data_IF_829290359024
#
_entry.id   IF_829290359024
#
_cell.length_a   1.000
_cell.length_b   1.000
_cell.length_c   1.000
_cell.angle_alpha   90.00
_cell.angle_beta   90.00
_cell.angle_gamma   90.00
#
_symmetry.space_group_name_H-M   'P 1'
#
loop_
_entity.id
_entity.type
_entity.pdbx_description
1 polymer ?
#
# COMPACT_ATOMS: atom_id res chain seq x y z
N UNK A 1 -11.21 -17.06 -23.87
CA UNK A 1 -11.31 -16.01 -22.90
C UNK A 1 -11.38 -16.40 -21.68
N UNK A 2 -10.86 -16.44 -20.68
CA UNK A 2 -11.15 -16.40 -19.28
C UNK A 2 -12.01 -15.55 -18.99
N UNK A 3 -12.89 -15.85 -17.88
CA UNK A 3 -13.97 -14.64 -17.49
C UNK A 3 -13.50 -14.00 -16.50
N UNK A 4 -13.20 -12.53 -16.60
CA UNK A 4 -12.63 -11.66 -15.40
C UNK A 4 -14.01 -11.42 -14.28
N UNK A 5 -13.54 -11.89 -13.17
CA UNK A 5 -14.90 -11.65 -12.12
C UNK A 5 -14.19 -10.48 -11.43
N UNK A 6 -14.93 -9.39 -11.59
CA UNK A 6 -15.01 -8.07 -10.81
C UNK A 6 -15.38 -8.37 -9.44
N UNK A 7 -15.12 -7.84 -8.07
CA UNK A 7 -15.04 -7.58 -6.93
C UNK A 7 -15.29 -6.49 -6.84
N UNK A 8 -16.31 -6.24 -6.33
CA UNK A 8 -16.04 -4.76 -4.85
C UNK A 8 -15.18 -4.96 -4.22
N UNK A 9 -14.09 -3.92 -3.51
CA UNK A 9 -13.29 -3.58 -2.18
C UNK A 9 -13.71 -2.34 -1.36
N UNK A 10 -13.62 -2.49 -0.27
CA UNK A 10 -13.61 -1.83 0.80
C UNK A 10 -12.52 -0.92 1.57
N UNK A 11 -12.45 -0.11 1.54
CA UNK A 11 -11.18 0.39 2.28
C UNK A 11 -11.36 0.77 3.62
N UNK A 12 -9.98 0.30 4.12
CA UNK A 12 -10.01 0.02 5.77
C UNK A 12 -10.48 1.35 6.25
N UNK A 13 -11.30 1.66 7.26
CA UNK A 13 -11.24 2.91 8.23
C UNK A 13 -10.47 3.41 9.13
N UNK A 14 -10.51 4.75 9.42
CA UNK A 14 -9.27 5.20 9.90
C UNK A 14 -9.83 4.51 11.67
N UNK A 15 -11.22 4.32 11.98
CA UNK A 15 -11.36 3.22 13.28
C UNK A 15 -10.97 1.70 13.11
N UNK A 16 -10.70 0.77 11.49
CA UNK A 16 -10.40 -0.14 11.72
C UNK A 16 -8.43 -0.26 11.94
N UNK A 17 -8.52 -0.96 12.85
CA UNK A 17 -7.22 -1.57 13.72
C UNK A 17 -6.61 -2.08 12.10
N UNK A 18 -5.04 -1.58 12.49
CA UNK A 18 -4.01 -2.58 11.52
C UNK A 18 -4.08 -3.59 12.11
N UNK A 19 -4.53 -4.81 11.52
CA UNK A 19 -4.39 -6.45 12.01
C UNK A 19 -2.83 -6.59 12.42
N UNK A 20 -2.80 -6.00 13.48
CA UNK A 20 -1.20 -6.19 14.15
C UNK A 20 -0.89 -7.97 14.45
N UNK A 21 0.20 -8.62 14.32
CA UNK A 21 0.53 -9.79 13.78
C UNK A 21 -0.27 -10.54 12.87
N UNK A 22 -1.05 -9.98 11.91
CA UNK A 22 -2.05 -10.83 10.93
C UNK A 22 -0.93 -10.99 9.78
N UNK A 23 -1.05 -11.75 9.08
CA UNK A 23 -0.61 -12.00 7.54
C UNK A 23 -1.44 -11.12 6.50
N UNK A 24 -1.15 -10.50 5.79
CA UNK A 24 -1.36 -9.67 4.82
C UNK A 24 -1.32 -10.28 3.17
N UNK A 25 -1.90 -9.81 2.55
CA UNK A 25 -1.75 -10.39 0.78
C UNK A 25 -1.65 -8.65 0.14
N UNK A 26 -0.51 -9.18 -0.72
CA UNK A 26 -0.13 -8.43 -1.98
C UNK A 26 -0.16 -9.27 -2.84
N UNK A 27 -0.73 -8.25 -4.42
CA UNK A 27 -0.74 -9.34 -5.58
C UNK A 27 -0.33 -8.42 -6.48
N UNK A 28 0.51 -9.02 -7.94
CA UNK A 28 0.63 -7.99 -8.48
C UNK A 28 1.69 -8.70 -10.00
N UNK A 29 2.05 -7.91 -10.67
CA UNK A 29 2.52 -8.90 -11.53
C UNK A 29 4.05 -8.04 -11.85
N UNK A 30 4.67 -7.52 -10.86
CA UNK A 30 6.40 -7.08 -10.72
C UNK A 30 7.35 -7.75 -10.93
N UNK A 31 8.35 -7.28 -11.02
CA UNK A 31 9.70 -8.85 -11.61
C UNK A 31 10.73 -7.98 -10.54
N UNK A 32 11.34 -9.08 -10.73
CA UNK A 32 12.59 -8.96 -10.00
C UNK A 32 13.97 -8.28 -11.03
N UNK A 33 14.43 -7.19 -11.01
CA UNK A 33 15.59 -6.84 -11.70
C UNK A 33 16.71 -6.87 -11.76
N UNK A 34 17.18 -7.82 -10.18
CA UNK A 34 18.56 -8.57 -9.78
C UNK A 34 18.67 -9.55 -10.63
N UNK A 35 17.92 -10.49 -10.07
CA UNK A 35 17.75 -11.45 -10.13
C UNK A 35 16.95 -12.31 -12.18
N UNK A 36 16.70 -10.76 -12.82
CA UNK A 36 15.98 -10.87 -13.92
C UNK A 36 15.19 -11.84 -14.08
N UNK A 37 14.01 -12.25 -13.22
CA UNK A 37 12.83 -13.21 -12.81
C UNK A 37 11.85 -12.11 -13.14
N UNK A 38 11.27 -12.27 -14.73
CA UNK A 38 9.96 -11.63 -14.58
C UNK A 38 9.21 -12.95 -14.09
N UNK A 39 8.08 -12.36 -13.28
CA UNK A 39 7.49 -13.42 -12.92
C UNK A 39 6.62 -13.20 -14.04
N UNK A 40 5.85 -14.68 -14.49
CA UNK A 40 5.55 -15.22 -15.90
C UNK A 40 4.64 -14.37 -15.98
N UNK A 41 4.40 -13.72 -17.18
CA UNK A 41 3.79 -11.91 -17.51
C UNK A 41 2.30 -11.96 -17.79
N UNK A 42 1.90 -13.43 -17.52
CA UNK A 42 0.51 -14.03 -17.71
C UNK A 42 0.10 -14.29 -16.24
N UNK A 43 0.99 -14.18 -15.50
CA UNK A 43 0.38 -15.01 -14.12
C UNK A 43 0.55 -14.24 -12.89
N UNK A 44 -1.26 -13.23 -12.10
CA UNK A 44 -0.67 -12.52 -11.22
C UNK A 44 -0.50 -13.20 -9.94
N UNK A 45 1.03 -13.04 -9.41
CA UNK A 45 1.64 -13.35 -7.97
C UNK A 45 1.25 -12.98 -7.06
N UNK A 46 0.99 -13.48 -5.92
CA UNK A 46 0.42 -13.16 -4.27
C UNK A 46 2.04 -13.78 -3.18
N UNK A 47 2.34 -12.41 -2.84
CA UNK A 47 3.15 -12.76 -2.03
C UNK A 47 2.22 -12.27 -0.39
N UNK A 48 2.75 -12.86 0.95
CA UNK A 48 2.54 -13.01 2.16
C UNK A 48 3.33 -12.31 2.95
N UNK A 49 2.85 -11.22 3.98
CA UNK A 49 3.72 -10.22 4.51
C UNK A 49 3.09 -10.33 5.98
N UNK A 50 4.01 -9.83 6.92
CA UNK A 50 3.73 -9.54 8.48
C UNK A 50 3.54 -8.16 8.75
N UNK A 51 2.48 -7.50 8.97
CA UNK A 51 2.64 -6.31 9.20
C UNK A 51 3.43 -6.19 10.41
N UNK A 52 4.63 -5.34 10.81
CA UNK A 52 5.13 -4.53 11.50
C UNK A 52 4.66 -4.01 12.44
N UNK A 53 4.69 -4.01 14.37
CA UNK A 53 4.01 -3.05 15.01
C UNK A 53 4.96 -1.69 14.90
N UNK A 54 5.74 -1.50 14.18
CA UNK A 54 6.66 0.12 14.21
C UNK A 54 7.60 0.04 12.80
N UNK A 55 7.78 1.21 11.83
CA UNK A 55 8.42 1.00 10.99
C UNK A 55 9.82 1.45 11.49
N UNK A 56 10.78 1.04 10.28
CA UNK A 56 12.11 1.52 10.80
C UNK A 56 11.94 2.38 11.08
N UNK A 57 13.35 3.07 11.47
CA UNK A 57 13.31 4.32 12.48
C UNK A 57 13.84 5.73 11.64
N UNK A 58 14.32 5.29 10.14
CA UNK A 58 14.36 6.01 9.17
C UNK A 58 12.90 6.64 8.36
N UNK A 59 11.93 6.07 8.60
CA UNK A 59 10.82 6.54 8.41
C UNK A 59 10.17 7.65 9.06
N UNK A 60 10.32 8.99 8.44
CA UNK A 60 9.92 10.33 9.26
C UNK A 60 8.32 9.94 9.63
N UNK A 61 7.65 9.54 9.05
CA UNK A 61 6.37 9.41 8.45
C UNK A 61 5.65 7.65 9.09
N UNK A 62 5.39 7.40 10.14
CA UNK A 62 4.73 6.38 10.49
C UNK A 62 3.45 5.83 10.33
N UNK A 63 2.60 7.41 10.60
CA UNK A 63 1.23 7.43 10.63
C UNK A 63 0.51 7.04 9.13
N UNK A 64 1.19 7.72 8.16
CA UNK A 64 0.85 7.21 6.79
C UNK A 64 1.04 6.02 5.80
N UNK A 65 2.41 5.29 6.62
CA UNK A 65 2.84 3.87 6.07
C UNK A 65 2.29 2.71 6.70
N UNK A 66 2.38 1.81 6.04
CA UNK A 66 2.59 0.42 6.80
C UNK A 66 3.78 0.05 6.18
N UNK A 67 4.64 -0.32 7.54
CA UNK A 67 5.61 -1.22 6.93
C UNK A 67 5.34 -2.78 7.04
N UNK A 68 5.84 -3.49 6.31
CA UNK A 68 5.76 -5.20 6.49
C UNK A 68 6.97 -5.72 6.29
N UNK A 69 7.27 -7.25 6.67
CA UNK A 69 8.16 -8.14 6.82
C UNK A 69 7.95 -9.42 6.11
N UNK A 70 8.90 -9.67 5.32
CA UNK A 70 8.42 -11.19 4.82
C UNK A 70 7.93 -12.75 5.52
N UNK A 71 6.57 -13.15 5.40
CA UNK A 71 6.39 -14.32 5.62
C UNK A 71 7.29 -15.60 4.91
N UNK A 72 8.01 -15.43 4.21
CA UNK A 72 8.28 -16.22 2.85
C UNK A 72 9.94 -15.59 2.37
N UNK A 73 10.70 -16.37 2.55
CA UNK A 73 11.78 -15.91 2.54
C UNK A 73 12.50 -14.89 1.10
N UNK A 74 12.68 -14.35 0.42
CA UNK A 74 12.39 -13.82 -1.22
C UNK A 74 11.59 -14.15 -1.67
N UNK A 75 10.38 -13.72 -0.94
CA UNK A 75 8.85 -13.59 -1.77
C UNK A 75 8.16 -12.11 -1.36
N UNK A 76 8.86 -10.97 -1.89
CA UNK A 76 8.03 -9.75 -2.06
C UNK A 76 8.10 -9.10 -2.67
N UNK A 77 7.20 -8.13 -2.73
CA UNK A 77 6.42 -7.18 -3.96
C UNK A 77 7.70 -6.38 -4.36
N UNK A 78 7.99 -5.96 -5.55
CA UNK A 78 9.10 -5.54 -6.13
C UNK A 78 8.38 -4.54 -6.90
N UNK A 79 9.64 -4.15 -8.32
CA UNK A 79 9.82 -3.38 -9.08
C UNK A 79 8.34 -3.88 -10.14
N UNK A 80 7.54 -3.01 -10.41
CA UNK A 80 5.92 -3.05 -11.10
C UNK A 80 4.69 -2.96 -10.51
N UNK A 81 4.98 -3.56 -9.15
CA UNK A 81 3.89 -3.96 -7.88
C UNK A 81 3.30 -2.67 -7.46
N UNK A 82 3.73 -1.19 -7.34
CA UNK A 82 3.88 0.01 -6.68
C UNK A 82 2.62 -0.13 -7.50
N UNK A 83 1.55 0.24 -6.36
CA UNK A 83 0.24 0.49 -6.51
C UNK A 83 -0.71 -0.75 -6.30
N UNK A 84 -0.23 -1.67 -6.37
CA UNK A 84 -0.95 -2.77 -6.02
C UNK A 84 -1.51 -2.75 -4.62
N UNK A 85 -2.85 -4.14 -4.28
CA UNK A 85 -3.50 -3.57 -2.95
C UNK A 85 -2.79 -4.80 -2.19
N UNK A 86 -3.04 -3.67 -0.90
CA UNK A 86 -2.41 -4.78 0.55
C UNK A 86 -3.90 -4.89 1.21
N UNK A 87 -4.03 -6.30 1.40
CA UNK A 87 -5.64 -6.54 1.56
C UNK A 87 -5.47 -7.89 2.90
N UNK A 88 -6.65 -8.32 3.49
CA UNK A 88 -6.62 -9.44 4.43
C UNK A 88 -7.54 -10.19 3.34
N UNK A 89 -7.01 -11.38 2.75
CA UNK A 89 -7.91 -12.35 2.13
C UNK A 89 -8.64 -13.43 3.03
N UNK A 90 -8.95 -13.13 3.79
CA UNK A 90 -9.53 -13.98 5.18
C UNK A 90 -11.06 -13.74 5.18
N UNK A 91 -11.00 -12.43 5.42
CA UNK A 91 -11.91 -11.77 6.32
C UNK A 91 -12.49 -10.73 5.26
N UNK A 92 -12.36 -9.93 4.12
CA UNK A 92 -12.82 -9.60 3.38
C UNK A 92 -12.07 -8.70 2.30
N UNK A 93 -12.61 -8.07 1.02
CA UNK A 93 -12.11 -7.37 0.54
C UNK A 93 -11.55 -6.15 0.74
N UNK A 94 -11.20 -5.89 1.74
CA UNK A 94 -10.75 -4.61 2.44
C UNK A 94 -9.17 -4.28 2.37
N UNK A 95 -9.03 -3.67 1.81
CA UNK A 95 -7.59 -2.47 1.48
C UNK A 95 -7.05 -2.23 2.78
N UNK A 96 -6.07 -2.11 3.12
CA UNK A 96 -5.26 -1.06 3.90
C UNK A 96 -4.54 -1.21 3.84
N UNK A 97 -3.58 -1.17 2.57
CA UNK A 97 -2.69 -0.14 2.38
C UNK A 97 -2.51 -0.88 0.81
N UNK A 98 -1.61 0.12 0.02
CA UNK A 98 -0.99 0.08 -1.58
C UNK A 98 0.73 -0.11 -1.24
N UNK A 99 0.84 -0.74 -2.31
CA UNK A 99 2.54 -1.10 -2.28
C UNK A 99 3.03 0.22 -3.00
N UNK A 100 3.85 0.71 -2.18
CA UNK A 100 4.65 2.23 -2.46
C UNK A 100 6.53 1.76 -2.75
N UNK A 101 6.92 1.33 -1.67
CA UNK A 101 8.47 1.50 -1.94
C UNK A 101 8.72 0.10 -1.43
N UNK A 102 9.66 -0.01 -0.71
CA UNK A 102 11.00 -0.94 0.50
C UNK A 102 12.53 -0.91 -0.07
N UNK A 103 12.92 -2.49 0.79
CA UNK A 103 14.46 -2.64 -0.04
C UNK A 103 14.27 -3.07 -0.92
N UNK A 104 15.42 -3.65 -1.76
CA UNK A 104 15.67 -4.35 -3.06
C UNK A 104 14.64 -5.24 -3.06
N UNK A 105 14.27 -5.71 -4.34
CA UNK A 105 13.59 -7.16 -3.87
C UNK A 105 14.01 -8.71 -3.71
N UNK A 106 15.44 -8.59 -3.05
CA UNK A 106 16.43 -10.00 -2.94
C UNK A 106 16.60 -9.48 -1.71
N UNK A 107 16.38 -7.87 -1.23
CA UNK A 107 17.28 -7.93 -0.27
C UNK A 107 17.07 -7.70 1.33
N UNK A 108 15.73 -8.12 1.48
CA UNK A 108 15.03 -8.20 2.32
C UNK A 108 15.97 -8.86 3.46
N UNK A 109 16.67 -10.24 3.17
CA UNK A 109 17.91 -10.79 4.29
C UNK A 109 18.81 -11.18 3.51
N UNK A 110 19.72 -9.82 2.50
CA UNK A 110 20.88 -10.00 2.01
C UNK A 110 21.86 -10.76 3.32
N UNK A 111 22.77 -11.25 2.24
CA UNK A 111 23.99 -12.47 2.82
C UNK A 111 24.56 -11.60 4.33
N UNK A 112 25.17 -10.57 4.51
CA UNK A 112 25.34 -9.30 5.68
C UNK A 112 24.13 -9.26 6.76
N UNK A 113 22.61 -9.33 6.58
CA UNK A 113 21.64 -9.61 7.25
C UNK A 113 21.41 -10.86 7.28
N UNK A 114 22.10 -11.82 7.17
CA UNK A 114 21.69 -13.44 7.56
C UNK A 114 22.80 -13.26 8.91
N UNK A 115 23.72 -12.52 9.00
CA UNK A 115 24.24 -12.67 10.36
C UNK A 115 23.97 -12.89 11.37
N UNK A 116 22.79 -11.31 11.45
CA UNK A 116 22.36 -10.63 12.04
C UNK A 116 21.23 -11.55 13.05
N UNK A 117 20.72 -11.59 14.08
CA UNK A 117 19.45 -11.71 15.17
C UNK A 117 18.11 -11.98 14.14
N UNK A 118 17.37 -12.17 14.14
CA UNK A 118 15.97 -12.40 13.18
C UNK A 118 15.25 -11.30 13.89
N UNK A 119 15.51 -10.96 15.28
CA UNK A 119 14.59 -9.75 15.93
C UNK A 119 15.40 -8.02 15.50
N UNK A 120 16.79 -8.30 14.84
CA UNK A 120 17.56 -7.27 14.57
C UNK A 120 17.65 -7.23 12.96
N UNK A 121 16.61 -7.68 12.18
CA UNK A 121 16.72 -7.62 11.13
C UNK A 121 15.73 -6.86 10.58
N UNK A 122 14.31 -7.52 11.73
CA UNK A 122 12.80 -6.66 11.34
C UNK A 122 13.00 -4.81 11.25
N UNK A 123 13.97 -4.35 11.50
CA UNK A 123 14.25 -2.82 12.13
C UNK A 123 15.27 -1.98 11.21
N UNK A 124 15.69 -2.88 10.29
CA UNK A 124 16.61 -2.58 8.89
C UNK A 124 16.04 -2.42 7.56
N UNK A 125 15.25 -3.28 7.06
CA UNK A 125 14.61 -3.05 5.83
C UNK A 125 13.40 -3.56 6.08
N UNK A 126 12.15 -2.98 5.15
CA UNK A 126 11.07 -3.29 5.28
C UNK A 126 10.52 -2.93 4.29
N UNK A 127 9.24 -3.42 3.84
CA UNK A 127 8.25 -3.04 2.69
C UNK A 127 7.40 -2.30 3.43
N UNK A 128 7.23 -1.31 2.26
CA UNK A 128 6.47 -0.09 2.90
C UNK A 128 4.83 -0.05 2.09
N UNK A 129 4.39 0.25 2.82
CA UNK A 129 2.90 0.07 1.86
C UNK A 129 1.78 1.92 2.50
N UNK A 130 1.55 2.21 1.63
CA UNK A 130 0.79 3.78 1.94
C UNK A 130 -0.18 3.23 2.93
N UNK A 131 -1.07 3.81 4.17
CA UNK A 131 -1.40 3.49 4.70
C UNK A 131 -2.88 4.43 4.73
N UNK A 132 -3.69 3.54 3.94
CA UNK A 132 -5.34 3.82 3.72
C UNK A 132 -5.88 4.70 4.81
N UNK A 133 -6.09 4.12 5.83
CA UNK A 133 -6.84 4.21 7.08
C UNK A 133 -6.20 6.11 7.35
N UNK A 134 -5.30 6.54 6.75
CA UNK A 134 -4.24 7.81 6.91
C UNK A 134 -5.27 8.64 5.99
N UNK A 135 -5.36 8.12 4.60
CA UNK A 135 -5.80 9.00 3.52
C UNK A 135 -6.91 9.03 3.09
N UNK A 136 -7.91 8.21 4.18
CA UNK A 136 -9.49 8.08 3.62
C UNK A 136 -10.24 9.49 3.73
N UNK A 137 -10.23 10.13 4.32
CA UNK A 137 -10.85 11.56 4.24
C UNK A 137 -10.55 11.94 3.07
N UNK A 138 -9.27 11.78 2.67
CA UNK A 138 -9.14 12.45 1.63
C UNK A 138 -9.55 11.83 0.27
N UNK A 139 -9.15 10.51 0.55
CA UNK A 139 -10.32 9.38 -0.91
C UNK A 139 -11.38 10.28 -0.67
N UNK A 140 -12.38 9.96 0.18
CA UNK A 140 -13.60 10.43 0.64
C UNK A 140 -13.68 11.94 0.34
N UNK A 141 -13.03 12.60 0.09
CA UNK A 141 -12.87 14.52 -0.35
C UNK A 141 -13.33 14.28 -1.83
N UNK A 142 -12.66 13.50 -2.39
CA UNK A 142 -12.53 13.29 -3.69
C UNK A 142 -13.86 12.69 -4.34
N UNK A 143 -14.16 11.86 -3.87
CA UNK A 143 -14.56 10.66 -4.66
C UNK A 143 -16.57 11.24 -4.29
N UNK A 144 -16.89 11.93 -3.15
CA UNK A 144 -18.08 11.99 -2.21
C UNK A 144 -18.56 11.20 -1.23
N UNK A 145 -19.70 10.96 -0.97
CA UNK A 145 -20.32 10.48 -0.43
C UNK A 145 -20.80 8.90 -0.62
N UNK A 146 -19.68 7.60 -0.25
CA UNK A 146 -20.13 6.43 -0.94
C UNK A 146 -19.75 5.23 0.26
N UNK A 147 -21.09 4.73 0.30
CA UNK A 147 -21.15 4.12 1.49
C UNK A 147 -20.58 2.84 1.27
N UNK A 148 -20.90 2.17 -0.23
CA UNK A 148 -20.17 1.32 -0.37
C UNK A 148 -19.03 0.63 -0.44
N UNK A 149 -17.83 1.80 -0.42
CA UNK A 149 -16.95 1.50 -0.73
C UNK A 149 -16.16 2.07 0.80
N UNK A 150 -17.10 2.86 1.49
CA UNK A 150 -16.79 3.06 3.62
C UNK A 150 -16.59 4.54 3.51
N UNK A 151 -17.23 5.32 2.79
CA UNK A 151 -16.80 6.60 2.53
C UNK A 151 -18.28 7.52 2.83
N UNK A 152 -18.08 7.55 4.53
CA UNK A 152 -19.35 8.53 5.18
C UNK A 152 -18.89 9.90 4.94
N UNK A 153 -20.49 10.80 6.09
CA UNK A 153 -19.84 12.02 5.76
C UNK A 153 -19.43 12.55 6.56
N UNK A 154 -18.76 11.94 7.56
CA UNK A 154 -17.88 12.71 9.11
C UNK A 154 -16.17 12.54 7.77
N UNK A 155 -16.14 11.78 6.69
CA UNK A 155 -14.82 11.71 6.52
C UNK A 155 -14.30 13.07 5.34
N UNK A 156 -15.78 13.08 5.01
CA UNK A 156 -15.75 14.30 3.96
C UNK A 156 -15.20 15.48 4.89
N UNK A 157 -16.09 15.53 5.60
CA UNK A 157 -15.92 16.43 6.71
C UNK A 157 -14.22 16.58 7.12
N UNK A 158 -13.82 15.71 7.77
CA UNK A 158 -12.42 15.68 8.14
C UNK A 158 -11.45 16.43 7.13
N UNK A 159 -12.03 15.23 5.34
CA UNK A 159 -11.02 15.85 4.58
C UNK A 159 -10.70 17.30 4.35
N UNK A 160 -11.79 18.38 5.15
CA UNK A 160 -11.53 19.65 4.69
C UNK A 160 -11.13 20.39 5.46
N UNK A 161 -10.38 19.77 7.21
CA UNK A 161 -9.76 19.98 7.85
C UNK A 161 -8.08 19.63 7.84
N UNK A 162 -7.71 18.86 6.89
CA UNK A 162 -6.85 18.15 6.89
C UNK A 162 -5.69 19.21 6.07
N UNK A 163 -4.62 19.80 6.87
CA UNK A 163 -3.54 20.85 6.48
C UNK A 163 -2.92 20.29 4.81
N UNK A 164 -2.61 19.32 4.66
CA UNK A 164 -2.20 19.21 3.43
C UNK A 164 -3.03 18.66 2.11
N UNK A 165 -4.63 19.35 2.37
CA UNK A 165 -5.14 18.81 1.30
C UNK A 165 -6.14 19.95 1.29
N UNK A 166 -5.91 20.89 0.51
CA UNK A 166 -7.11 21.85 0.06
C UNK A 166 -7.32 21.45 -1.16
N UNK A 167 -8.45 20.63 -1.40
CA UNK A 167 -9.99 20.32 -2.60
C UNK A 167 -10.18 21.61 -2.93
N UNK A 168 -9.66 21.96 -3.83
CA UNK A 168 -10.70 23.90 -4.90
C UNK A 168 -11.42 23.15 -5.02
N UNK A 169 -12.51 24.31 -5.28
CA UNK A 169 -13.79 23.98 -5.91
C UNK A 169 -13.53 23.50 -7.64
N UNK A 170 -12.51 23.44 -8.07
CA UNK A 170 -12.30 23.24 -9.31
C UNK A 170 -11.83 21.64 -9.60
N UNK A 171 -11.78 21.03 -8.89
CA UNK A 171 -11.10 19.93 -8.38
C UNK A 171 -9.56 19.40 -8.40
N UNK A 172 -8.93 21.11 -8.54
CA UNK A 172 -7.55 21.02 -8.58
C UNK A 172 -7.05 20.94 -6.90
N UNK A 173 -6.25 19.85 -6.72
CA UNK A 173 -5.68 19.57 -5.32
C UNK A 173 -4.52 20.91 -5.45
N UNK A 174 -4.58 21.10 -4.03
CA UNK A 174 -3.46 22.28 -3.54
C UNK A 174 -2.02 21.55 -3.40
N UNK A 175 -0.97 22.77 -3.82
CA UNK A 175 0.79 21.83 -4.61
C UNK A 175 1.00 21.37 -2.87
N UNK A 176 0.80 21.63 -1.87
CA UNK A 176 1.40 21.27 -0.48
C UNK A 176 1.01 19.63 -0.35
N UNK A 177 0.67 19.08 -0.95
CA UNK A 177 0.26 17.63 -1.11
C UNK A 177 1.52 17.17 -1.25
N UNK A 178 2.23 15.88 -0.20
CA UNK A 178 3.20 15.30 -0.55
C UNK A 178 3.09 14.45 -2.03
N UNK A 179 4.55 14.53 -2.32
CA UNK A 179 4.69 13.80 -3.89
C UNK A 179 4.26 12.71 -3.61
N UNK A 180 3.94 11.52 -2.57
CA UNK A 180 3.68 10.59 -2.58
C UNK A 180 1.98 10.39 -2.97
N UNK A 181 0.98 11.41 -3.02
CA UNK A 181 -0.11 11.68 -2.76
C UNK A 181 -0.34 11.61 -4.76
N UNK A 182 0.75 12.21 -5.17
CA UNK A 182 1.03 12.69 -6.60
C UNK A 182 0.56 11.20 -7.42
N UNK A 183 1.39 9.99 -6.54
CA UNK A 183 1.40 8.20 -7.18
C UNK A 183 0.39 7.88 -7.35
N UNK A 184 -0.81 8.14 -6.36
CA UNK A 184 -2.05 7.21 -6.09
C UNK A 184 -2.71 8.05 -7.02
N UNK A 185 -2.34 8.64 -7.44
CA UNK A 185 -3.75 9.42 -8.52
C UNK A 185 -2.64 9.48 -10.16
N UNK A 186 -2.09 9.89 -10.39
CA UNK A 186 -1.08 10.46 -11.52
C UNK A 186 -0.92 9.08 -12.39
N UNK A 187 -0.67 7.72 -11.82
CA UNK A 187 -1.05 6.18 -12.98
C UNK A 187 -2.21 6.48 -13.54
N UNK A 188 -3.30 7.80 -14.09
CA UNK A 188 -4.18 7.73 -14.86
C UNK A 188 -4.09 8.29 -16.00
N UNK A 189 -2.81 8.80 -16.37
CA UNK A 189 -2.78 9.39 -17.45
C UNK A 189 -2.24 8.23 -18.36
N UNK A 190 -1.89 7.12 -18.32
CA UNK A 190 -1.28 6.53 -19.22
C UNK A 190 -2.32 5.42 -20.01
N UNK A 191 -3.54 5.47 -19.75
CA UNK A 191 -4.49 5.12 -20.48
C UNK A 191 -5.19 5.76 -21.66
N UNK A 192 -4.45 6.90 -22.19
CA UNK A 192 -5.28 7.44 -23.13
C UNK A 192 -4.19 8.06 -24.34
N UNK A 193 -4.36 6.83 -24.93
CA UNK A 193 -3.57 6.80 -26.79
C UNK A 193 -4.05 5.39 -27.21
#
# INVERSE_FOLDING_TARGET
>A
MEEVNYRKIHLARPTTPLPSNKILYASGYGYDPERKILTDMDELKTVKVNVLAKCPKYLEREDDAICADEVVLDQNVCEGDSGASLKDIENDTTIFGIVSFGSLCDDMLNDDLRSLPIEERKYKNAEVYTNITYYLPFICGIIGLNESIGCLIEDIKRAKKQPYFEIKRNGKISKNAPEFVADIFFGLDDFKK
#
